data_IF_563966233414
#
_entry.id   IF_563966233414
#
_cell.length_a   1.000
_cell.length_b   1.000
_cell.length_c   1.000
_cell.angle_alpha   90.00
_cell.angle_beta   90.00
_cell.angle_gamma   90.00
#
_symmetry.space_group_name_H-M   'P 1'
#
loop_
_entity.id
_entity.type
_entity.pdbx_description
1 polymer ?
#
# COMPACT_ATOMS: atom_id res chain seq x y z
N UNK A 1 12.04 0.23 -12.22
CA UNK A 1 11.20 0.29 -13.18
C UNK A 1 10.48 -1.52 -13.15
N UNK A 2 11.28 -2.25 -13.78
CA UNK A 2 10.92 -3.52 -14.31
C UNK A 2 10.74 -4.26 -13.11
N UNK A 3 11.11 -4.24 -11.96
CA UNK A 3 10.67 -5.31 -10.79
C UNK A 3 9.53 -4.02 -10.10
N UNK A 4 9.30 -3.27 -10.37
CA UNK A 4 8.08 -2.32 -9.37
C UNK A 4 6.98 -2.78 -10.09
N UNK A 5 6.94 -2.93 -11.61
CA UNK A 5 5.83 -3.37 -12.46
C UNK A 5 5.52 -4.92 -12.35
N UNK A 6 6.19 -5.79 -11.79
CA UNK A 6 6.25 -7.03 -11.44
C UNK A 6 5.77 -7.18 -10.36
N UNK A 7 6.03 -6.53 -9.35
CA UNK A 7 5.55 -6.36 -7.82
C UNK A 7 4.17 -6.32 -7.87
N UNK A 8 3.84 -5.11 -8.55
CA UNK A 8 2.55 -4.42 -8.97
C UNK A 8 1.47 -5.50 -9.60
N UNK A 9 1.67 -6.17 -10.51
CA UNK A 9 1.06 -6.91 -11.58
C UNK A 9 1.06 -8.43 -10.33
N UNK A 10 1.69 -8.71 -9.42
CA UNK A 10 1.90 -9.66 -8.55
C UNK A 10 0.77 -9.47 -7.61
N UNK A 11 0.77 -8.21 -7.01
CA UNK A 11 -0.22 -7.79 -6.28
C UNK A 11 -1.40 -7.64 -6.66
N UNK A 12 -1.80 -7.26 -8.15
CA UNK A 12 -3.10 -7.37 -8.89
C UNK A 12 -3.74 -8.53 -8.69
N UNK A 13 -2.37 -9.70 -9.47
CA UNK A 13 -2.89 -11.13 -9.63
C UNK A 13 -3.56 -11.83 -8.20
N UNK A 14 -3.24 -11.38 -7.36
CA UNK A 14 -3.17 -11.72 -5.44
C UNK A 14 -4.95 -11.31 -5.57
N UNK A 15 -5.21 -9.81 -5.53
CA UNK A 15 -6.47 -9.30 -5.23
C UNK A 15 -7.51 -10.12 -6.32
N UNK A 16 -7.29 -10.12 -7.54
CA UNK A 16 -8.39 -10.95 -8.20
C UNK A 16 -8.87 -12.37 -7.82
N UNK A 17 -7.69 -13.34 -7.64
CA UNK A 17 -7.54 -14.71 -7.59
C UNK A 17 -8.40 -14.52 -5.78
N UNK A 18 -8.23 -14.16 -4.53
CA UNK A 18 -8.34 -14.09 -3.55
C UNK A 18 -9.33 -13.82 -3.00
N UNK A 19 -10.22 -13.18 -3.76
CA UNK A 19 -11.90 -13.23 -3.69
C UNK A 19 -11.67 -12.12 -1.90
N UNK A 20 -11.23 -10.88 -2.15
CA UNK A 20 -10.38 -10.29 -0.71
C UNK A 20 -12.25 -9.65 -0.51
N UNK A 21 -11.87 -9.54 1.70
CA UNK A 21 -12.69 -8.55 1.70
C UNK A 21 -12.75 -7.15 1.28
N UNK A 22 -13.61 -6.45 1.78
CA UNK A 22 -13.32 -4.70 1.66
C UNK A 22 -12.26 -4.17 1.90
N UNK A 23 -11.90 -4.45 3.33
CA UNK A 23 -10.96 -3.46 3.80
C UNK A 23 -9.03 -3.98 3.19
N UNK A 24 -9.18 -5.31 2.86
CA UNK A 24 -8.11 -5.78 2.28
C UNK A 24 -7.70 -4.76 0.92
N UNK A 25 -9.42 -4.91 0.31
CA UNK A 25 -9.17 -4.95 -1.05
C UNK A 25 -9.13 -3.03 -1.17
N UNK A 26 -9.68 -2.18 -0.32
CA UNK A 26 -9.44 -1.20 -0.18
C UNK A 26 -8.24 -0.81 0.10
N UNK A 27 -7.29 -1.18 1.10
CA UNK A 27 -5.89 -0.70 1.32
C UNK A 27 -4.93 -1.30 0.07
N UNK A 28 -5.27 -2.41 -0.71
CA UNK A 28 -4.33 -2.87 -1.47
C UNK A 28 -4.63 -1.74 -2.85
N UNK A 29 -6.22 -1.31 -3.26
CA UNK A 29 -6.53 -0.17 -4.50
C UNK A 29 -5.69 0.87 -3.88
N UNK A 30 -5.58 1.38 -2.90
CA UNK A 30 -4.65 2.36 -2.25
C UNK A 30 -3.64 2.52 -2.65
N UNK A 31 -3.02 1.51 -2.26
CA UNK A 31 -1.26 1.19 -2.38
C UNK A 31 -1.19 0.82 -4.07
N UNK A 32 -1.75 0.13 -4.57
CA UNK A 32 -1.85 0.23 -6.27
C UNK A 32 -1.62 1.36 -6.93
N UNK A 33 -2.89 2.61 -6.70
CA UNK A 33 -3.26 3.47 -6.88
C UNK A 33 -1.69 4.64 -7.08
N UNK A 34 -1.58 4.93 -6.13
CA UNK A 34 -0.45 5.88 -5.45
C UNK A 34 0.75 5.51 -6.10
N UNK A 35 1.39 4.42 -5.99
CA UNK A 35 2.61 3.25 -6.70
C UNK A 35 2.21 3.36 -8.03
N UNK A 36 0.73 3.41 -9.11
CA UNK A 36 1.08 3.69 -10.33
C UNK A 36 0.83 5.26 -10.75
N UNK A 37 0.26 6.03 -9.94
CA UNK A 37 0.35 7.49 -10.40
C UNK A 37 1.70 8.17 -9.98
N UNK A 38 2.70 7.29 -8.71
CA UNK A 38 3.88 8.46 -8.71
C UNK A 38 5.05 7.43 -10.33
N UNK A 39 4.08 6.28 -10.65
CA UNK A 39 5.27 5.48 -11.82
C UNK A 39 4.32 6.24 -13.11
N UNK A 40 3.51 6.34 -13.36
CA UNK A 40 3.17 7.57 -14.42
C UNK A 40 3.31 8.63 -14.86
N UNK A 41 4.07 9.68 -13.21
CA UNK A 41 4.75 10.96 -13.15
C UNK A 41 5.99 10.92 -13.96
N UNK A 42 6.85 9.33 -13.23
CA UNK A 42 7.93 9.11 -14.02
C UNK A 42 7.93 8.85 -15.38
N UNK A 43 7.33 8.24 -15.89
CA UNK A 43 7.23 8.06 -17.41
C UNK A 43 7.08 9.42 -17.98
N UNK A 44 6.20 10.36 -17.45
CA UNK A 44 5.62 11.22 -17.99
C UNK A 44 6.56 12.79 -18.08
N UNK A 45 6.92 12.55 -17.00
CA UNK A 45 7.79 13.78 -16.05
C UNK A 45 8.81 13.66 -16.05
N UNK A 46 9.95 12.66 -16.23
CA UNK A 46 11.24 12.32 -15.79
C UNK A 46 11.37 12.53 -14.48
N UNK A 47 10.57 12.36 -13.31
CA UNK A 47 10.31 12.61 -12.24
C UNK A 47 8.79 12.36 -11.34
N UNK A 48 8.92 12.47 -9.97
CA UNK A 48 7.62 12.79 -9.27
C UNK A 48 7.46 14.43 -8.96
N UNK A 49 6.37 14.73 -9.14
CA UNK A 49 6.23 15.98 -8.58
C UNK A 49 5.62 15.95 -6.43
N UNK A 50 6.66 16.31 -6.17
CA UNK A 50 6.04 16.96 -5.06
C UNK A 50 5.48 18.15 -5.01
N UNK A 51 4.03 18.19 -3.89
CA UNK A 51 3.53 19.51 -3.86
C UNK A 51 3.03 20.11 -2.36
N UNK A 52 3.00 19.07 -1.48
CA UNK A 52 2.68 19.23 -0.19
C UNK A 52 4.68 19.47 0.61
N UNK A 53 4.58 20.63 1.35
CA UNK A 53 5.53 20.85 2.36
C UNK A 53 5.52 20.84 3.38
N UNK A 54 5.38 20.09 4.41
CA UNK A 54 5.67 20.06 5.71
C UNK A 54 6.84 20.21 6.47
N UNK A 55 7.10 21.85 7.31
CA UNK A 55 8.10 21.94 7.97
C UNK A 55 7.85 22.60 9.26
N UNK A 56 9.16 22.35 10.08
CA UNK A 56 8.96 23.03 11.69
C UNK A 56 10.32 23.69 12.08
N UNK A 57 9.83 25.01 12.57
CA UNK A 57 11.75 25.62 12.45
C UNK A 57 12.50 24.89 13.41
N UNK A 58 13.55 24.87 12.61
CA UNK A 58 14.99 24.03 13.25
C UNK A 58 14.83 22.67 12.43
N UNK A 59 13.97 22.54 12.02
CA UNK A 59 14.04 20.55 11.08
C UNK A 59 14.04 21.08 9.99
N UNK A 60 14.31 19.69 8.79
CA UNK A 60 14.37 19.84 7.45
C UNK A 60 12.88 19.78 7.01
N UNK A 61 12.62 20.43 5.98
CA UNK A 61 11.25 20.06 5.32
C UNK A 61 10.64 18.79 4.61
N UNK A 62 9.74 18.35 5.56
CA UNK A 62 9.51 17.13 4.67
C UNK A 62 8.07 17.05 3.36
N UNK A 63 8.92 16.70 2.07
CA UNK A 63 8.24 17.01 1.23
C UNK A 63 7.55 15.32 0.76
N UNK A 64 5.91 15.19 -0.05
CA UNK A 64 5.52 14.54 -0.39
C UNK A 64 4.13 14.66 -1.12
N UNK A 65 3.60 13.78 -2.13
CA UNK A 65 2.38 14.23 -2.60
C UNK A 65 1.40 13.00 -2.15
N UNK A 66 0.41 13.23 -3.01
CA UNK A 66 -0.89 12.38 -2.58
C UNK A 66 -0.77 10.79 -2.79
N UNK A 67 0.31 10.72 -3.36
CA UNK A 67 0.27 9.28 -3.87
C UNK A 67 1.51 8.45 -2.93
N UNK A 68 1.84 9.18 -2.10
CA UNK A 68 2.79 8.71 -0.45
C UNK A 68 1.84 8.63 -0.03
N UNK A 69 0.52 9.15 0.24
CA UNK A 69 -0.70 9.39 1.33
C UNK A 69 -1.35 7.92 1.03
N UNK A 70 -1.71 7.87 -0.10
CA UNK A 70 -2.24 6.95 -0.71
C UNK A 70 -1.49 5.30 -0.04
N UNK A 71 -0.27 5.46 -0.97
CA UNK A 71 0.20 4.35 -0.33
C UNK A 71 0.39 4.13 1.34
N UNK A 72 0.61 5.03 1.77
CA UNK A 72 1.03 4.71 3.38
C UNK A 72 -0.29 4.47 3.98
N UNK A 73 -1.57 5.19 3.57
CA UNK A 73 -2.59 4.20 4.28
C UNK A 73 -3.08 3.13 3.79
N UNK A 74 -2.88 2.93 2.84
CA UNK A 74 -2.92 1.26 2.27
C UNK A 74 -2.83 0.35 2.55
N UNK A 75 -1.11 0.40 3.25
CA UNK A 75 -0.85 -0.49 4.19
C UNK A 75 -1.32 -0.91 5.47
N UNK A 76 -1.53 0.99 6.07
CA UNK A 76 -1.71 0.75 7.36
C UNK A 76 -2.93 -0.02 7.32
N UNK A 77 -4.15 0.23 6.34
CA UNK A 77 -5.43 -0.89 6.20
C UNK A 77 -4.92 -1.97 6.31
N UNK A 78 -4.16 -2.82 4.93
CA UNK A 78 -3.80 -4.25 4.99
C UNK A 78 -3.37 -4.68 6.10
N UNK A 79 -2.26 -3.83 6.79
CA UNK A 79 -1.94 -4.60 8.42
C UNK A 79 -2.89 -4.52 9.49
N UNK A 80 -3.50 -3.26 9.67
CA UNK A 80 -4.78 -3.67 10.53
C UNK A 80 -5.79 -4.71 10.26
N UNK A 81 -6.34 -4.77 8.95
CA UNK A 81 -6.97 -6.01 8.62
C UNK A 81 -6.36 -7.19 8.86
N UNK A 82 -4.89 -7.37 8.58
CA UNK A 82 -4.71 -8.77 8.76
C UNK A 82 -4.29 -9.24 10.63
N UNK A 83 -4.59 -8.38 11.53
CA UNK A 83 -3.75 -7.89 12.76
C UNK A 83 -5.23 -8.24 13.41
N UNK A 84 -6.26 -7.89 12.60
CA UNK A 84 -7.67 -8.12 13.58
C UNK A 84 -8.39 -9.46 13.42
N UNK A 85 -7.79 -10.09 11.75
CA UNK A 85 -8.07 -11.16 11.75
C UNK A 85 -7.50 -12.26 12.57
N UNK A 86 -5.94 -12.29 12.62
CA UNK A 86 -5.47 -12.66 13.34
C UNK A 86 -5.57 -13.35 14.91
N UNK A 87 -6.23 -11.81 15.56
CA UNK A 87 -6.55 -12.00 17.19
C UNK A 87 -8.09 -12.63 17.13
N UNK A 88 -9.11 -13.01 15.80
CA UNK A 88 -9.94 -12.88 15.89
C UNK A 88 -9.81 -14.71 15.61
N UNK A 89 -9.09 -14.79 14.47
CA UNK A 89 -8.95 -16.53 14.69
C UNK A 89 -8.69 -17.30 15.94
N UNK A 90 -7.90 -16.47 16.64
CA UNK A 90 -7.46 -17.01 18.29
C UNK A 90 -6.27 -17.99 17.61
N UNK A 91 -5.10 -17.35 18.56
CA UNK A 91 -3.78 -18.26 18.69
C UNK A 91 -3.66 -20.15 18.18
N UNK A 92 -4.31 -20.71 18.80
CA UNK A 92 -4.94 -21.81 19.15
C UNK A 92 -5.70 -22.39 17.45
N UNK A 93 -6.58 -21.80 16.55
CA UNK A 93 -6.64 -22.36 15.67
C UNK A 93 -5.58 -22.37 14.48
N UNK A 94 -4.94 -21.34 14.63
CA UNK A 94 -3.72 -20.92 13.69
C UNK A 94 -3.10 -22.37 12.94
N UNK A 95 -2.21 -22.52 14.51
CA UNK A 95 -1.70 -23.93 14.93
C UNK A 95 -2.50 -24.84 13.85
N UNK A 96 -3.54 -25.73 14.43
CA UNK A 96 -4.13 -26.55 13.09
C UNK A 96 -4.41 -26.06 11.87
N UNK A 97 -4.52 -24.65 11.43
CA UNK A 97 -4.44 -24.65 10.04
C UNK A 97 -3.22 -25.07 9.19
N UNK A 98 -2.49 -24.32 9.76
CA UNK A 98 -0.62 -24.87 9.33
C UNK A 98 -0.02 -26.26 9.06
N UNK A 99 -1.43 -27.18 9.61
CA UNK A 99 -0.87 -28.49 9.86
C UNK A 99 -1.64 -29.16 8.22
#
# INVERSE_FOLDING_TARGET
MGVAVLLGLGILFLMIAKGLRFLPLLGLSLFCGGSLSNLFDRIAFEGVLDFVNFGLVGLRPYTFNLADVEIVIGIIIVIFSSAINFVKAGPFKFIERAR
#
